data_IF_477655601112
#
_entry.id   IF_477655601112
#
_cell.length_a   1.000
_cell.length_b   1.000
_cell.length_c   1.000
_cell.angle_alpha   90.00
_cell.angle_beta   90.00
_cell.angle_gamma   90.00
#
_symmetry.space_group_name_H-M   'P 1'
#
loop_
_entity.id
_entity.type
_entity.pdbx_description
1 polymer ?
#
# COMPACT_ATOMS: atom_id res chain seq x y z
N UNK A 1 2.32 0.06 -10.35
CA UNK A 1 -0.08 -0.03 -10.57
C UNK A 1 -0.25 -0.84 -11.17
N UNK A 2 -0.15 -1.10 -12.44
CA UNK A 2 -0.92 -1.67 -13.84
C UNK A 2 -0.49 -3.24 -13.08
N UNK A 3 0.77 -3.72 -12.68
CA UNK A 3 0.59 -5.31 -12.66
C UNK A 3 -0.49 -5.40 -11.45
N UNK A 4 -0.15 -4.65 -10.33
CA UNK A 4 -1.37 -4.67 -9.18
C UNK A 4 -3.18 -4.93 -8.91
N UNK A 5 -2.85 -3.77 -10.66
CA UNK A 5 -4.41 -3.54 -11.06
C UNK A 5 -4.88 -4.81 -12.01
N UNK A 6 -4.07 -5.43 -12.78
CA UNK A 6 -4.36 -6.60 -13.36
C UNK A 6 -4.66 -7.55 -12.87
N UNK A 7 -3.27 -8.10 -11.91
CA UNK A 7 -3.28 -9.26 -10.79
C UNK A 7 -4.53 -9.15 -10.43
N UNK A 8 -5.12 -8.28 -9.45
CA UNK A 8 -6.18 -8.21 -9.18
C UNK A 8 -7.85 -8.62 -9.53
N UNK A 9 -7.66 -7.79 -10.63
CA UNK A 9 -8.39 -8.35 -11.58
C UNK A 9 -8.58 -9.89 -12.44
N UNK A 10 -7.70 -10.53 -12.41
CA UNK A 10 -7.19 -11.46 -12.60
C UNK A 10 -7.39 -13.12 -11.29
N UNK A 11 -7.48 -12.16 -10.65
CA UNK A 11 -7.82 -13.07 -9.35
C UNK A 11 -8.87 -13.08 -9.13
N UNK A 12 -10.04 -11.51 -9.37
CA UNK A 12 -10.93 -11.74 -9.16
C UNK A 12 -11.79 -12.67 -10.53
N UNK A 13 -11.43 -12.94 -11.39
CA UNK A 13 -12.01 -13.60 -12.24
C UNK A 13 -12.08 -15.38 -12.07
N UNK A 14 -10.86 -15.47 -11.10
CA UNK A 14 -10.06 -17.29 -11.07
C UNK A 14 -11.01 -17.52 -9.90
N UNK A 15 -11.41 -16.00 -8.74
CA UNK A 15 -11.80 -16.55 -7.05
C UNK A 15 -11.16 -15.91 -6.49
N UNK A 16 -10.84 -14.41 -6.28
CA UNK A 16 -10.08 -14.04 -5.19
C UNK A 16 -9.77 -14.21 -4.20
N UNK A 17 -11.10 -14.87 -3.47
CA UNK A 17 -10.95 -15.39 -2.31
C UNK A 17 -10.17 -16.10 -1.63
N UNK A 18 -9.76 -16.81 -2.64
CA UNK A 18 -8.63 -17.86 -2.45
C UNK A 18 -7.52 -17.98 -2.50
N UNK A 19 -7.35 -16.08 -2.61
CA UNK A 19 -5.58 -15.10 -3.18
C UNK A 19 -5.14 -14.75 -1.59
N UNK A 20 -4.03 -15.09 -1.64
CA UNK A 20 -3.59 -14.15 -0.29
C UNK A 20 -3.23 -12.83 -0.55
N UNK A 21 -3.58 -11.75 0.02
CA UNK A 21 -3.93 -10.19 -0.21
C UNK A 21 -2.46 -10.09 -0.23
N UNK A 22 -1.35 -10.54 -0.01
CA UNK A 22 0.11 -10.11 -0.22
C UNK A 22 0.63 -10.34 -1.69
N UNK A 23 -0.03 -10.97 -2.52
CA UNK A 23 0.56 -12.16 -3.60
C UNK A 23 0.48 -10.59 -5.27
N UNK A 24 -0.06 -9.96 -4.59
CA UNK A 24 -0.89 -8.87 -5.58
C UNK A 24 0.48 -7.54 -5.84
N UNK A 25 1.55 -8.23 -5.22
CA UNK A 25 3.26 -7.06 -4.88
C UNK A 25 3.92 -7.75 -6.04
N UNK A 26 4.39 -6.81 -6.72
CA UNK A 26 5.23 -7.37 -8.10
C UNK A 26 6.53 -7.99 -7.53
N UNK A 27 7.19 -6.97 -6.77
CA UNK A 27 8.50 -7.20 -5.85
C UNK A 27 8.43 -8.57 -5.17
N UNK A 28 7.21 -9.31 -4.61
CA UNK A 28 6.70 -10.04 -3.66
C UNK A 28 7.89 -11.73 -4.31
N UNK A 29 8.51 -11.91 -3.19
CA UNK A 29 9.45 -13.13 -3.47
C UNK A 29 8.86 -14.43 -2.80
N UNK A 30 8.67 -15.61 -4.51
CA UNK A 30 7.68 -16.62 -4.38
C UNK A 30 8.69 -17.65 -4.31
N UNK A 31 8.95 -18.83 -3.72
CA UNK A 31 9.03 -19.73 -3.57
C UNK A 31 9.12 -21.28 -4.64
N UNK A 32 9.93 -21.64 -5.14
CA UNK A 32 9.78 -22.47 -5.82
C UNK A 32 8.74 -23.61 -5.62
N UNK A 33 7.68 -24.00 -6.77
CA UNK A 33 6.46 -24.92 -6.11
C UNK A 33 7.74 -25.81 -5.68
N UNK A 34 7.04 -26.78 -4.37
CA UNK A 34 7.89 -27.80 -3.67
C UNK A 34 6.38 -28.47 -3.56
N UNK A 35 6.96 -29.95 -3.03
CA UNK A 35 5.62 -30.72 -2.60
C UNK A 35 6.54 -31.72 -1.29
N UNK A 36 5.95 -32.32 -0.05
CA UNK A 36 6.28 -33.18 1.12
C UNK A 36 7.07 -34.69 -0.63
N UNK A 37 7.91 -35.03 0.42
CA UNK A 37 8.67 -36.18 -0.39
C UNK A 37 7.66 -37.46 -0.57
N UNK A 38 6.50 -37.74 0.41
CA UNK A 38 5.47 -38.62 0.61
C UNK A 38 4.06 -38.24 -0.61
N UNK A 39 4.52 -36.72 -1.16
CA UNK A 39 3.14 -36.43 -1.64
C UNK A 39 3.89 -36.41 -3.58
N UNK A 40 2.35 -36.68 -4.30
CA UNK A 40 3.15 -37.04 -5.49
C UNK A 40 2.62 -35.26 -5.75
N UNK A 41 3.49 -34.82 -6.92
CA UNK A 41 3.92 -33.66 -7.70
C UNK A 41 2.94 -33.64 -9.05
N UNK A 42 2.18 -33.01 -9.60
CA UNK A 42 1.18 -32.85 -10.36
C UNK A 42 1.01 -31.81 -10.98
N UNK A 43 1.68 -31.53 -12.26
CA UNK A 43 1.43 -30.23 -12.78
C UNK A 43 1.05 -30.41 -14.54
N UNK A 44 0.65 -29.87 -14.86
CA UNK A 44 -0.18 -29.44 -16.11
C UNK A 44 0.32 -28.29 -17.23
N UNK A 45 0.94 -28.61 -18.27
CA UNK A 45 0.91 -27.11 -18.93
C UNK A 45 0.04 -27.08 -20.49
N UNK A 46 -0.79 -26.17 -20.83
CA UNK A 46 -0.94 -26.16 -21.98
C UNK A 46 -0.31 -25.12 -22.87
N UNK A 47 -0.60 -25.05 -24.01
CA UNK A 47 -0.56 -24.46 -24.81
C UNK A 47 -0.85 -22.97 -25.40
N UNK A 48 -1.12 -22.46 -24.53
CA UNK A 48 -2.27 -21.36 -24.63
C UNK A 48 -1.37 -20.19 -24.24
N UNK A 49 -1.75 -18.72 -25.90
CA UNK A 49 -1.48 -17.15 -25.05
C UNK A 49 -1.41 -17.24 -24.19
N UNK A 50 -0.15 -15.88 -23.18
CA UNK A 50 -0.69 -15.78 -21.92
C UNK A 50 -1.48 -14.07 -22.04
N UNK A 51 -2.48 -14.24 -20.71
CA UNK A 51 -3.06 -13.32 -20.43
C UNK A 51 -2.49 -11.95 -21.08
N UNK A 52 -3.34 -11.51 -21.48
CA UNK A 52 -3.38 -10.19 -22.40
C UNK A 52 -3.18 -8.88 -20.91
N UNK A 53 -2.24 -8.40 -20.66
CA UNK A 53 -2.49 -6.93 -19.65
C UNK A 53 -3.23 -6.40 -20.26
N UNK A 54 -3.24 -5.91 -21.46
CA UNK A 54 -4.24 -4.66 -21.65
C UNK A 54 -5.67 -4.80 -21.66
N UNK A 55 -5.49 -6.46 -21.94
CA UNK A 55 -7.31 -6.95 -22.24
C UNK A 55 -7.97 -6.89 -20.85
N UNK A 56 -6.89 -7.43 -19.36
CA UNK A 56 -7.34 -7.62 -18.07
C UNK A 56 -7.58 -5.54 -17.41
N UNK A 57 -6.55 -4.95 -17.72
CA UNK A 57 -6.54 -3.27 -17.78
C UNK A 57 -8.00 -2.72 -18.32
N UNK A 58 -8.52 -3.15 -19.27
CA UNK A 58 -9.39 -2.71 -20.18
C UNK A 58 -10.62 -3.31 -19.93
N UNK A 59 -10.72 -3.91 -18.77
CA UNK A 59 -12.24 -4.46 -17.86
C UNK A 59 -12.38 -3.67 -16.68
N UNK A 60 -11.53 -2.86 -16.39
CA UNK A 60 -12.21 -1.61 -15.49
C UNK A 60 -12.52 -0.58 -16.13
N UNK A 61 -13.63 0.09 -15.23
CA UNK A 61 -13.72 1.60 -15.73
C UNK A 61 -12.98 2.80 -15.94
N UNK A 62 -12.18 2.76 -15.12
CA UNK A 62 -10.77 3.23 -14.81
C UNK A 62 -9.97 2.36 -14.07
N UNK A 63 -9.03 1.86 -13.92
CA UNK A 63 -8.10 1.31 -13.49
C UNK A 63 -6.98 2.24 -12.63
N UNK A 64 -6.88 3.23 -13.18
CA UNK A 64 -6.53 4.17 -12.36
C UNK A 64 -7.00 3.80 -10.95
N UNK A 65 -7.79 4.50 -10.57
CA UNK A 65 -8.86 4.39 -9.48
C UNK A 65 -8.94 3.23 -8.60
N UNK A 66 -7.94 3.43 -7.95
CA UNK A 66 -7.83 2.42 -6.78
C UNK A 66 -9.23 1.73 -5.91
N UNK A 67 -9.91 2.45 -5.72
CA UNK A 67 -11.06 2.06 -5.01
C UNK A 67 -12.16 1.31 -5.84
N UNK A 68 -12.01 1.40 -7.49
CA UNK A 68 -12.37 -0.08 -7.63
C UNK A 68 -11.72 -1.35 -8.09
N UNK A 69 -10.30 -1.44 -7.79
CA UNK A 69 -9.73 -3.18 -7.40
C UNK A 69 -10.53 -3.61 -6.69
N UNK A 70 -10.02 -5.06 -7.11
CA UNK A 70 -10.87 -5.90 -6.59
C UNK A 70 -10.19 -6.73 -5.05
N UNK A 71 -10.73 -6.54 -4.16
CA UNK A 71 -10.04 -6.93 -2.92
C UNK A 71 -10.38 -8.23 -2.28
N UNK A 72 -9.69 -8.87 -1.48
CA UNK A 72 -9.51 -9.99 -1.00
C UNK A 72 -10.55 -10.17 0.19
N UNK A 73 -11.90 -10.66 0.42
CA UNK A 73 -12.46 -10.55 1.31
C UNK A 73 -11.64 -10.83 2.99
N UNK A 74 -11.89 -9.68 3.58
CA UNK A 74 -11.04 -9.87 5.07
C UNK A 74 -9.82 -9.06 4.77
N UNK A 75 -9.36 -8.85 4.01
CA UNK A 75 -8.41 -7.88 3.57
C UNK A 75 -8.08 -6.70 4.70
N UNK A 76 -9.47 -5.76 5.01
CA UNK A 76 -9.38 -4.58 5.57
C UNK A 76 -9.69 -5.06 7.06
N UNK A 77 -9.86 -6.51 7.53
CA UNK A 77 -10.02 -6.86 8.97
C UNK A 77 -8.51 -7.41 9.55
N UNK A 78 -7.43 -7.64 8.32
CA UNK A 78 -6.14 -8.14 8.40
C UNK A 78 -5.48 -6.56 8.55
N UNK A 79 -5.92 -5.46 7.72
CA UNK A 79 -5.01 -3.89 7.78
C UNK A 79 -5.49 -3.62 9.57
N UNK A 80 -6.71 -3.34 9.87
CA UNK A 80 -7.48 -3.41 11.18
C UNK A 80 -6.83 -3.99 12.15
N UNK A 81 -6.52 -4.89 12.14
CA UNK A 81 -5.36 -5.76 12.98
C UNK A 81 -3.90 -5.03 13.30
N UNK A 82 -3.27 -4.74 11.87
CA UNK A 82 -1.87 -4.18 11.29
C UNK A 82 -2.12 -2.87 12.50
N UNK A 83 -3.31 -1.84 12.42
CA UNK A 83 -3.31 -0.53 12.81
C UNK A 83 -3.63 -1.27 14.02
N UNK A 84 -4.57 -1.79 14.91
CA UNK A 84 -4.48 -2.44 16.34
C UNK A 84 -3.71 -2.40 16.94
N UNK A 85 -2.42 -3.41 16.44
CA UNK A 85 -1.11 -2.95 16.71
C UNK A 85 -0.23 -1.80 16.85
N UNK A 86 -0.55 -1.05 16.30
CA UNK A 86 0.34 0.34 16.05
C UNK A 86 0.10 0.77 18.00
N UNK A 87 1.24 1.17 18.13
CA UNK A 87 1.51 2.42 19.09
C UNK A 87 0.83 3.55 18.83
N UNK A 88 -0.34 4.03 19.62
CA UNK A 88 -0.75 5.10 19.06
C UNK A 88 0.80 6.39 19.28
N UNK A 89 0.73 7.00 18.33
CA UNK A 89 2.00 7.90 17.95
C UNK A 89 2.28 9.08 19.31
N UNK A 90 1.13 9.52 19.24
CA UNK A 90 0.79 10.55 20.11
C UNK A 90 1.33 10.01 21.75
N UNK A 91 1.79 9.26 22.07
CA UNK A 91 2.12 8.30 23.22
C UNK A 91 3.55 8.87 23.42
N UNK A 92 4.23 8.49 21.77
CA UNK A 92 5.80 8.11 22.25
C UNK A 92 6.12 9.32 22.56
N UNK A 93 7.23 8.79 23.01
CA UNK A 93 8.17 9.85 24.07
C UNK A 93 9.34 10.83 22.45
N UNK A 94 10.25 11.34 23.07
CA UNK A 94 10.97 12.70 22.39
C UNK A 94 10.25 13.31 20.70
N UNK A 95 10.90 13.56 19.83
CA UNK A 95 10.33 14.72 18.76
C UNK A 95 9.40 13.46 18.23
N UNK A 96 9.41 12.69 17.63
CA UNK A 96 7.96 12.00 17.02
C UNK A 96 6.93 12.20 17.83
N UNK A 97 6.77 11.63 18.89
CA UNK A 97 5.60 11.62 19.60
C UNK A 97 5.41 13.43 19.92
N UNK A 98 6.08 14.60 20.10
CA UNK A 98 6.01 15.73 20.62
C UNK A 98 5.29 16.30 19.09
N UNK A 99 5.76 15.67 17.45
CA UNK A 99 5.39 16.24 16.18
C UNK A 99 4.06 15.77 16.05
N UNK A 100 3.88 14.55 16.53
CA UNK A 100 2.07 13.78 16.57
C UNK A 100 1.10 14.52 17.49
N UNK A 101 1.46 14.90 18.48
CA UNK A 101 0.81 16.00 19.33
C UNK A 101 0.04 16.84 18.38
N UNK A 102 1.00 17.66 17.85
CA UNK A 102 0.96 19.02 17.41
C UNK A 102 0.09 18.87 15.68
N UNK A 103 0.27 18.14 15.18
CA UNK A 103 -0.11 17.77 13.57
C UNK A 103 -0.72 16.25 13.49
N UNK A 104 -2.06 16.19 13.07
CA UNK A 104 -2.47 15.03 12.55
C UNK A 104 -1.62 14.66 11.02
N UNK A 105 -1.69 13.44 10.48
CA UNK A 105 -1.54 13.41 9.08
C UNK A 105 -2.28 14.88 8.11
N UNK A 106 -3.01 15.28 8.20
CA UNK A 106 -3.95 15.99 6.86
C UNK A 106 -3.27 17.29 7.32
N UNK A 107 -2.72 17.55 9.10
CA UNK A 107 -2.46 18.74 9.08
C UNK A 107 -1.05 18.94 8.67
N UNK A 108 -0.02 17.75 8.64
CA UNK A 108 0.84 17.59 8.05
C UNK A 108 1.09 17.70 6.99
N UNK A 109 0.23 16.97 6.01
CA UNK A 109 0.03 17.00 4.51
C UNK A 109 -0.02 19.08 4.13
N UNK A 110 -0.86 19.53 4.78
CA UNK A 110 -1.21 20.83 4.35
C UNK A 110 -0.21 21.40 4.87
N UNK A 111 0.94 21.54 5.82
CA UNK A 111 1.48 22.40 6.48
C UNK A 111 3.08 22.07 5.63
N UNK A 112 3.29 20.77 5.16
CA UNK A 112 4.61 20.41 5.51
C UNK A 112 5.13 20.36 3.89
N UNK A 113 4.05 19.44 2.94
CA UNK A 113 3.88 18.80 2.15
C UNK A 113 2.94 19.37 1.46
N UNK A 114 2.50 20.53 0.89
CA UNK A 114 1.07 21.16 0.19
C UNK A 114 1.28 20.77 -1.42
N UNK A 115 -0.13 20.26 -1.67
CA UNK A 115 0.23 19.78 -2.98
C UNK A 115 0.67 18.51 -3.35
N UNK A 116 1.06 17.53 -2.40
CA UNK A 116 1.66 16.27 -2.43
C UNK A 116 0.34 15.22 -2.58
N UNK A 117 -0.97 15.53 -1.68
CA UNK A 117 -2.01 14.96 -2.11
C UNK A 117 -3.05 15.71 -2.31
N UNK A 118 -4.04 14.84 -2.72
CA UNK A 118 -5.51 15.84 -3.20
C UNK A 118 -6.67 15.21 -2.78
N UNK A 119 -7.17 15.49 -2.00
CA UNK A 119 -8.63 15.25 -1.47
C UNK A 119 -9.36 14.13 -2.26
N UNK A 120 -9.94 13.16 -2.17
CA UNK A 120 -11.07 12.59 -3.29
C UNK A 120 -12.03 13.14 -2.72
N UNK A 121 -13.34 12.64 -3.44
CA UNK A 121 -14.61 12.37 -2.98
C UNK A 121 -15.21 11.51 -1.87
N UNK A 122 -14.55 10.76 -1.93
CA UNK A 122 -14.82 9.39 -0.58
C UNK A 122 -13.73 9.77 0.58
N UNK A 123 -14.50 10.22 1.33
CA UNK A 123 -13.91 10.48 3.19
C UNK A 123 -12.51 9.75 3.29
N UNK A 124 -11.88 10.49 4.05
CA UNK A 124 -10.59 9.75 4.41
C UNK A 124 -9.34 9.01 3.00
N UNK A 125 -9.59 9.45 1.83
CA UNK A 125 -8.77 8.85 1.06
C UNK A 125 -8.52 10.03 -0.02
N UNK A 126 -7.33 9.80 -0.58
CA UNK A 126 -6.19 10.76 -1.12
C UNK A 126 -5.53 10.36 -2.59
N UNK A 127 -5.11 11.15 -3.36
CA UNK A 127 -4.34 11.19 -4.43
C UNK A 127 -3.05 11.67 -4.28
N UNK A 128 -2.05 10.58 -3.92
CA UNK A 128 -0.99 10.96 -4.69
C UNK A 128 -0.58 11.77 -5.79
N UNK A 129 -0.51 12.56 -5.69
CA UNK A 129 0.19 14.07 -7.25
C UNK A 129 1.11 13.45 -8.02
N UNK A 130 2.15 12.90 -7.32
CA UNK A 130 3.56 12.04 -8.05
C UNK A 130 3.29 10.80 -8.74
N UNK A 131 1.70 10.31 -8.37
CA UNK A 131 1.69 8.96 -9.62
C UNK A 131 1.08 9.18 -10.48
N UNK A 132 0.42 7.74 -11.10
CA UNK A 132 -0.83 8.00 -11.87
C UNK A 132 -2.06 7.31 -11.27
N UNK A 133 -1.98 6.95 -10.19
CA UNK A 133 -3.10 6.45 -10.02
C UNK A 133 -4.19 7.50 -8.95
N UNK A 134 -5.09 7.36 -8.45
CA UNK A 134 -6.41 8.44 -7.94
C UNK A 134 -6.59 7.22 -6.78
N UNK A 135 -6.88 8.07 -5.36
CA UNK A 135 -7.62 7.56 -4.21
C UNK A 135 -6.94 5.94 -3.47
N UNK A 136 -5.67 6.17 -3.74
CA UNK A 136 -4.54 5.20 -3.27
C UNK A 136 -3.98 5.36 -2.10
N UNK A 137 -4.09 6.53 -1.14
CA UNK A 137 -3.69 6.72 -0.27
C UNK A 137 -5.08 7.34 1.22
N UNK A 138 -4.85 5.93 1.91
CA UNK A 138 -5.65 6.24 3.06
C UNK A 138 -5.28 6.66 4.46
N UNK A 139 -6.21 7.18 4.85
CA UNK A 139 -6.40 8.03 6.08
C UNK A 139 -7.06 7.57 7.44
N UNK A 140 -6.56 6.76 8.12
CA UNK A 140 -6.98 5.81 9.29
C UNK A 140 -7.05 6.40 10.96
N UNK A 141 -7.68 5.41 11.06
CA UNK A 141 -7.47 6.01 12.95
C UNK A 141 -7.81 7.80 13.91
N UNK A 142 -8.77 8.38 12.95
CA UNK A 142 -9.03 9.22 13.35
C UNK A 142 -7.81 10.19 13.31
N UNK A 143 -7.33 10.13 12.12
CA UNK A 143 -5.97 11.41 11.07
C UNK A 143 -4.59 10.67 12.13
N UNK A 144 -4.52 9.64 12.67
CA UNK A 144 -3.25 9.39 13.45
C UNK A 144 -2.11 8.65 12.46
N UNK A 145 -2.92 7.97 11.07
CA UNK A 145 -2.14 7.52 10.30
C UNK A 145 -2.38 7.49 8.81
N UNK A 146 -1.49 7.12 7.69
CA UNK A 146 -1.53 6.88 6.54
C UNK A 146 -1.24 5.57 6.07
N UNK A 147 -1.68 5.14 5.23
CA UNK A 147 -1.15 4.00 3.92
C UNK A 147 -1.36 4.19 2.92
N UNK A 148 -0.74 4.13 2.37
CA UNK A 148 -0.38 4.43 0.39
C UNK A 148 -0.27 3.15 -0.71
N UNK A 149 -1.34 2.81 -1.19
CA UNK A 149 -1.11 1.93 -2.50
C UNK A 149 -0.42 2.84 -3.52
N UNK A 150 -0.21 3.85 -3.73
CA UNK A 150 0.67 4.66 -5.13
C UNK A 150 2.06 3.99 -4.59
N UNK A 151 2.35 3.46 -6.05
CA UNK A 151 3.75 3.37 -6.11
C UNK A 151 4.42 3.83 -6.32
N UNK A 152 4.97 5.40 -6.59
CA UNK A 152 5.47 6.14 -6.49
C UNK A 152 5.65 7.25 -5.04
N UNK A 153 4.54 6.53 -4.17
CA UNK A 153 4.62 7.70 -3.10
C UNK A 153 6.07 7.15 -2.48
N UNK A 154 6.66 7.94 -1.93
CA UNK A 154 7.94 7.50 -0.75
C UNK A 154 6.54 6.50 0.50
N UNK A 155 5.59 7.01 0.94
CA UNK A 155 4.92 5.83 1.90
C UNK A 155 4.36 4.78 1.23
N UNK A 156 5.06 4.33 0.14
CA UNK A 156 4.05 3.22 -0.41
C UNK A 156 4.44 2.23 0.23
N UNK A 157 3.16 1.31 0.25
CA UNK A 157 2.94 -0.09 1.38
C UNK A 157 3.11 0.05 2.89
N UNK A 158 3.37 1.15 3.17
CA UNK A 158 4.22 1.25 5.03
C UNK A 158 3.03 2.12 5.52
N UNK A 159 2.54 2.13 6.80
CA UNK A 159 1.52 2.61 7.62
C UNK A 159 2.65 3.85 8.88
N UNK A 160 2.32 4.84 7.81
CA UNK A 160 3.42 6.12 8.90
C UNK A 160 2.53 6.97 9.71
N UNK A 161 3.04 7.43 10.71
CA UNK A 161 2.10 8.43 11.16
C UNK A 161 2.73 10.06 10.63
N UNK A 162 2.60 10.61 11.35
CA UNK A 162 2.77 12.63 11.00
C UNK A 162 3.99 12.57 10.82
N UNK A 163 4.87 12.38 11.65
CA UNK A 163 6.46 12.56 11.61
C UNK A 163 6.69 12.04 10.92
N UNK A 164 6.62 10.29 10.25
CA UNK A 164 7.05 9.99 9.27
C UNK A 164 6.93 9.97 8.09
N UNK A 165 5.38 10.36 7.66
CA UNK A 165 5.14 11.48 6.38
C UNK A 165 5.79 12.51 6.02
N UNK A 166 6.15 13.49 6.89
CA UNK A 166 7.19 14.43 6.40
C UNK A 166 8.37 13.76 6.63
N UNK A 167 8.60 13.04 6.84
CA UNK A 167 10.23 12.73 6.79
C UNK A 167 10.61 11.56 5.72
N UNK A 168 9.69 11.23 5.11
CA UNK A 168 9.58 10.21 3.85
C UNK A 168 9.68 11.43 2.84
N UNK A 169 9.08 12.23 2.85
CA UNK A 169 8.36 13.14 1.62
C UNK A 169 9.82 14.06 1.41
N UNK A 170 10.21 14.48 2.63
CA UNK A 170 11.34 15.79 2.82
C UNK A 170 12.82 15.45 2.80
N UNK A 171 13.20 14.43 3.70
CA UNK A 171 14.24 13.97 3.88
C UNK A 171 14.68 12.63 3.84
N UNK A 172 13.77 11.41 2.78
CA UNK A 172 13.84 10.33 2.34
C UNK A 172 15.89 9.92 1.86
N UNK A 173 15.77 10.66 1.15
CA UNK A 173 17.49 10.82 0.19
C UNK A 173 18.62 10.45 1.88
N UNK A 174 17.95 11.20 2.29
CA UNK A 174 18.96 10.97 3.81
C UNK A 174 18.97 9.72 4.68
N UNK A 175 17.74 8.94 4.65
CA UNK A 175 17.41 7.90 5.13
C UNK A 175 18.34 6.66 4.67
N UNK A 176 18.71 6.71 2.70
CA UNK A 176 19.12 5.99 2.26
C UNK A 176 20.70 6.14 1.99
N UNK A 177 21.21 7.66 2.54
CA UNK A 177 22.81 7.33 3.34
C UNK A 177 22.64 6.88 4.37
N UNK A 178 21.89 6.86 5.05
CA UNK A 178 21.82 6.72 6.82
C UNK A 178 22.36 4.88 7.03
N UNK A 179 23.40 4.90 7.77
CA UNK A 179 23.86 3.41 8.07
C UNK A 179 22.68 2.50 8.80
N UNK A 180 22.32 1.25 8.22
CA UNK A 180 21.48 -0.13 9.27
C UNK A 180 21.26 0.30 10.29
N UNK A 181 20.24 0.46 11.18
CA UNK A 181 20.20 0.47 12.48
C UNK A 181 20.58 1.99 13.20
N UNK A 182 20.81 2.93 12.00
CA UNK A 182 20.93 3.88 12.73
C UNK A 182 19.46 4.54 13.51
N UNK A 183 19.47 5.49 14.61
CA UNK A 183 17.75 5.88 15.34
C UNK A 183 17.30 6.81 14.52
N UNK A 184 16.30 6.67 14.24
CA UNK A 184 15.65 7.95 14.02
C UNK A 184 15.76 9.03 15.39
N UNK A 185 16.32 10.04 15.07
CA UNK A 185 16.45 11.41 16.24
C UNK A 185 15.78 12.29 15.88
#
# INVERSE_FOLDING_TARGET
>A
DEYEAAARKLASLLGIEFCDPTTFDAERLMYWPSCCSDSQYVYQVYDNPFCSLKGLLGMYGDWHDVSQWPQVPGADAIERRRLAKQEDPTTKRGIIGAFCRTYSITQAMEKFIPGMYEETDMQGRYTYTGGETTGGALVYDGDLFLYSYHSHDPCCRQLVNAFDLVRLHMFGDKDDEAKEGTPVN
#
